data_IF_003169914721
#
_entry.id   IF_003169914721
#
_cell.length_a   1.000
_cell.length_b   1.000
_cell.length_c   1.000
_cell.angle_alpha   90.00
_cell.angle_beta   90.00
_cell.angle_gamma   90.00
#
_symmetry.space_group_name_H-M   'P 1'
#
loop_
_entity.id
_entity.type
_entity.pdbx_description
1 polymer ?
#
# COMPACT_ATOMS: atom_id res chain seq x y z
N UNK A 1 -18.57 16.24 -15.69
CA UNK A 1 -18.88 16.64 -14.21
C UNK A 1 -17.44 17.53 -13.68
N UNK A 2 -17.49 18.28 -13.02
CA UNK A 2 -16.28 19.01 -12.20
C UNK A 2 -15.91 17.62 -11.23
N UNK A 3 -14.38 17.68 -11.12
CA UNK A 3 -13.56 16.91 -10.38
C UNK A 3 -14.38 17.31 -8.84
N UNK A 4 -14.47 16.65 -7.89
CA UNK A 4 -14.83 16.99 -6.65
C UNK A 4 -13.90 16.23 -5.59
N UNK A 5 -12.96 16.61 -5.48
CA UNK A 5 -12.07 16.27 -3.85
C UNK A 5 -12.80 16.41 -2.78
N UNK A 6 -13.22 16.35 -2.49
CA UNK A 6 -14.82 15.89 -1.18
C UNK A 6 -14.93 14.63 -1.02
N UNK A 7 -15.31 14.06 -3.07
CA UNK A 7 -15.37 12.56 -2.52
C UNK A 7 -14.67 11.55 -2.63
N UNK A 8 -13.12 11.83 -2.14
CA UNK A 8 -11.65 11.41 -2.70
C UNK A 8 -12.02 10.62 -1.11
N UNK A 9 -12.00 9.41 -0.89
CA UNK A 9 -11.32 8.57 0.33
C UNK A 9 -10.29 7.57 -0.03
N UNK A 10 -9.03 7.27 0.95
CA UNK A 10 -8.12 6.67 1.25
C UNK A 10 -8.41 5.89 1.93
N UNK A 11 -8.45 4.46 1.86
CA UNK A 11 -8.72 3.61 2.55
C UNK A 11 -8.02 2.31 2.99
N UNK A 12 -7.59 2.00 3.95
CA UNK A 12 -6.77 0.53 4.42
C UNK A 12 -7.34 -0.95 5.03
N UNK A 13 -6.82 -1.77 3.90
CA UNK A 13 -7.66 -3.34 4.55
C UNK A 13 -6.01 -3.78 4.46
N UNK A 14 -6.17 -4.20 5.64
CA UNK A 14 -4.84 -4.83 6.67
C UNK A 14 -5.25 -6.61 7.40
N UNK A 15 -4.52 -7.31 6.58
CA UNK A 15 -4.96 -8.82 7.09
C UNK A 15 -3.26 -9.42 7.71
N UNK A 16 -3.47 -10.66 8.70
CA UNK A 16 -2.29 -11.17 8.91
C UNK A 16 -2.09 -12.41 9.74
N UNK A 17 -1.34 -13.51 9.22
CA UNK A 17 -2.11 -15.04 9.93
C UNK A 17 -0.78 -15.35 10.12
N UNK A 18 -0.59 -16.22 11.88
CA UNK A 18 0.26 -17.07 12.20
C UNK A 18 -0.30 -18.10 11.83
N UNK A 19 0.50 -19.35 11.16
CA UNK A 19 0.24 -20.97 11.00
C UNK A 19 1.93 -21.32 11.03
N UNK A 20 1.87 -22.34 11.83
CA UNK A 20 3.46 -23.56 11.49
C UNK A 20 4.21 -22.64 11.81
N UNK A 21 4.27 -21.75 12.21
CA UNK A 21 5.71 -20.75 12.63
C UNK A 21 6.22 -20.00 11.37
N UNK A 22 5.41 -19.62 10.09
CA UNK A 22 5.26 -18.61 9.55
C UNK A 22 4.27 -17.82 9.43
N UNK A 23 4.70 -16.21 9.38
CA UNK A 23 3.73 -15.23 9.88
C UNK A 23 3.67 -14.52 8.39
N UNK A 24 2.54 -13.95 8.14
CA UNK A 24 2.26 -13.12 6.89
C UNK A 24 1.25 -11.93 6.99
N UNK A 25 1.85 -10.95 6.34
CA UNK A 25 1.11 -9.64 6.77
C UNK A 25 0.91 -9.00 5.12
N UNK A 26 -0.42 -8.95 4.92
CA UNK A 26 -0.87 -8.48 4.04
C UNK A 26 -1.68 -6.84 4.04
N UNK A 27 -1.51 -5.91 3.33
CA UNK A 27 -1.87 -4.27 3.35
C UNK A 27 -2.17 -4.28 1.88
N UNK A 28 -3.79 -3.65 2.26
CA UNK A 28 -4.17 -3.31 1.11
C UNK A 28 -4.65 -1.28 1.24
N UNK A 29 -4.17 -0.20 0.19
CA UNK A 29 -4.80 0.74 0.18
C UNK A 29 -5.62 0.81 -1.07
N UNK A 30 -6.76 1.66 -0.75
CA UNK A 30 -7.85 1.69 -1.73
C UNK A 30 -8.10 2.99 -1.86
N UNK A 31 -7.95 3.63 -3.06
CA UNK A 31 -9.07 5.14 -3.16
C UNK A 31 -10.56 4.99 -4.01
N UNK A 32 -10.74 5.85 -3.47
CA UNK A 32 -12.35 5.35 -3.77
C UNK A 32 -13.21 6.91 -4.01
N UNK A 33 -13.46 7.03 -5.02
CA UNK A 33 -14.35 8.30 -5.83
C UNK A 33 -15.86 8.38 -6.22
N UNK A 34 -16.97 8.87 -5.02
CA UNK A 34 -18.21 8.67 -4.29
C UNK A 34 -18.19 7.72 -4.91
N UNK A 35 -17.77 6.67 -3.64
CA UNK A 35 -17.93 5.29 -3.46
C UNK A 35 -17.57 4.30 -4.34
N UNK A 36 -17.28 4.51 -5.72
CA UNK A 36 -16.52 3.75 -6.53
C UNK A 36 -15.53 3.69 -6.25
N UNK A 37 -14.60 2.68 -6.16
CA UNK A 37 -13.00 2.37 -6.42
C UNK A 37 -12.55 2.67 -7.65
N UNK A 38 -11.17 3.44 -7.45
CA UNK A 38 -10.80 4.10 -8.68
C UNK A 38 -9.50 3.57 -8.89
N UNK A 39 -8.30 2.96 -7.50
CA UNK A 39 -7.22 2.38 -7.88
C UNK A 39 -7.23 1.73 -6.15
N UNK A 40 -6.62 0.64 -6.59
CA UNK A 40 -6.08 -0.73 -5.99
C UNK A 40 -4.68 -0.35 -5.26
N UNK A 41 -3.76 -0.70 -4.70
CA UNK A 41 -2.71 -1.53 -4.41
C UNK A 41 -2.67 -2.25 -2.94
N UNK A 42 -1.73 -3.42 -3.00
CA UNK A 42 -1.51 -4.38 -2.35
C UNK A 42 -0.48 -4.71 -2.30
N UNK A 43 0.34 -4.97 -0.79
CA UNK A 43 1.73 -5.74 -0.71
C UNK A 43 1.76 -6.99 0.36
N UNK A 44 2.21 -7.56 0.04
CA UNK A 44 2.25 -8.89 1.53
C UNK A 44 3.76 -9.07 1.53
N UNK A 45 4.05 -9.11 2.98
CA UNK A 45 5.56 -9.41 3.57
C UNK A 45 5.11 -10.49 4.49
N UNK A 46 6.26 -11.43 4.30
CA UNK A 46 6.37 -13.16 5.24
C UNK A 46 7.50 -13.17 6.08
N UNK A 47 7.57 -13.69 6.88
CA UNK A 47 8.87 -14.02 7.54
C UNK A 47 8.54 -15.32 8.66
N UNK A 48 9.26 -16.02 8.66
CA UNK A 48 9.80 -17.24 9.59
C UNK A 48 11.10 -17.84 10.13
N UNK A 49 11.48 -19.22 10.44
CA UNK A 49 12.59 -19.29 11.03
C UNK A 49 13.98 -18.97 10.09
N UNK A 50 13.56 -19.29 8.80
CA UNK A 50 14.39 -18.60 7.67
C UNK A 50 14.75 -17.33 7.43
N UNK A 51 14.06 -16.56 8.30
CA UNK A 51 13.99 -15.04 7.59
C UNK A 51 12.60 -14.17 7.13
N UNK A 52 12.68 -13.16 6.12
CA UNK A 52 11.98 -12.43 6.14
C UNK A 52 12.17 -12.06 4.35
N UNK A 53 10.67 -11.84 3.99
CA UNK A 53 10.60 -11.47 2.38
C UNK A 53 9.19 -10.49 1.90
N UNK A 54 9.51 -10.00 0.54
CA UNK A 54 7.86 -9.62 0.15
C UNK A 54 8.31 -7.81 0.33
N UNK A 55 7.19 -7.32 0.39
CA UNK A 55 7.18 -5.73 0.23
C UNK A 55 6.10 -5.22 1.16
N UNK A 56 6.44 -4.27 1.51
CA UNK A 56 5.52 -2.92 2.59
C UNK A 56 4.94 -1.66 1.62
N UNK A 57 3.77 -1.25 1.51
CA UNK A 57 4.14 0.25 1.56
C UNK A 57 2.76 1.13 2.68
N UNK A 58 3.60 2.50 2.32
CA UNK A 58 2.61 3.43 2.71
C UNK A 58 2.26 4.13 1.64
N UNK A 59 0.71 4.69 1.51
CA UNK A 59 -0.57 5.54 0.97
C UNK A 59 -0.55 6.78 1.60
N UNK A 60 -0.29 8.21 1.13
CA UNK A 60 -0.24 9.06 1.98
C UNK A 60 -1.50 10.07 0.99
N UNK A 61 -2.74 10.36 1.31
CA UNK A 61 -2.94 11.41 0.62
C UNK A 61 -2.89 12.48 1.17
N UNK A 62 -2.85 13.83 -0.15
CA UNK A 62 -1.92 15.04 0.03
C UNK A 62 -3.28 15.91 0.59
N UNK A 63 -2.98 16.97 0.98
CA UNK A 63 -3.99 17.59 2.06
C UNK A 63 -5.38 18.15 0.68
N UNK A 64 -5.28 18.63 -0.62
CA UNK A 64 -5.68 18.77 -1.62
C UNK A 64 -6.70 17.90 -2.25
N UNK A 65 -6.38 16.58 -1.53
CA UNK A 65 -7.02 15.53 -2.27
C UNK A 65 -6.69 14.79 -3.53
N UNK A 66 -5.75 15.96 -4.22
CA UNK A 66 -5.80 15.18 -5.99
C UNK A 66 -4.49 14.02 -6.41
N UNK A 67 -3.62 13.91 -5.07
CA UNK A 67 -2.40 12.83 -5.29
C UNK A 67 -2.80 12.55 -3.82
N UNK A 68 -1.76 11.15 -4.41
CA UNK A 68 -1.55 10.07 -3.16
C UNK A 68 0.22 9.72 -3.29
N UNK A 69 0.79 10.17 -2.64
CA UNK A 69 2.47 9.60 -2.34
C UNK A 69 2.02 8.12 -1.92
N UNK A 70 2.57 7.24 -2.88
CA UNK A 70 2.70 5.69 -2.40
C UNK A 70 4.62 5.99 -2.20
N UNK A 71 4.42 5.11 -1.12
CA UNK A 71 6.12 4.78 -0.69
C UNK A 71 6.01 2.89 -0.71
N UNK A 72 7.30 2.55 -1.33
CA UNK A 72 7.13 0.99 -1.05
C UNK A 72 8.72 0.53 -0.41
N UNK A 73 8.35 -0.26 0.57
CA UNK A 73 9.78 -0.86 0.58
C UNK A 73 9.57 -2.33 0.77
N UNK A 74 11.16 -3.05 -0.30
CA UNK A 74 10.93 -4.31 0.38
C UNK A 74 11.49 -5.07 1.38
N UNK A 75 10.86 -5.57 2.14
CA UNK A 75 11.29 -6.68 2.73
C UNK A 75 12.38 -7.59 2.90
N UNK A 76 13.03 -7.99 3.45
CA UNK A 76 14.22 -8.88 3.52
C UNK A 76 14.57 -9.03 4.90
N UNK A 77 15.59 -10.39 5.42
CA UNK A 77 16.42 -10.36 6.43
C UNK A 77 16.67 -12.23 6.44
N UNK A 78 17.46 -12.30 7.29
CA UNK A 78 17.77 -14.10 7.52
C UNK A 78 17.58 -13.79 9.31
N UNK A 79 17.98 -14.63 9.72
CA UNK A 79 18.99 -15.38 11.39
C UNK A 79 19.98 -13.66 11.65
N UNK A 80 20.55 -13.90 11.12
CA UNK A 80 21.96 -13.08 11.20
C UNK A 80 21.70 -11.93 11.12
N UNK A 81 20.55 -11.06 10.16
CA UNK A 81 20.59 -9.79 9.72
C UNK A 81 19.36 -9.05 10.77
N UNK A 82 17.98 -10.19 11.05
CA UNK A 82 16.81 -9.73 11.38
C UNK A 82 15.95 -9.52 10.10
N UNK A 83 14.53 -8.66 10.47
CA UNK A 83 13.92 -8.14 9.54
C UNK A 83 14.62 -6.72 9.06
N UNK A 84 14.64 -6.44 7.88
CA UNK A 84 15.20 -5.68 7.11
C UNK A 84 14.14 -4.57 6.33
N UNK A 85 14.62 -3.46 5.64
CA UNK A 85 13.26 -2.96 5.13
C UNK A 85 14.51 -2.23 4.34
N UNK A 86 14.07 -1.86 3.32
CA UNK A 86 14.72 -1.14 2.01
C UNK A 86 14.00 -0.37 1.24
N UNK A 87 14.21 0.94 0.44
CA UNK A 87 13.52 1.51 -0.23
C UNK A 87 13.85 1.19 -2.02
N UNK A 88 12.39 0.76 -2.21
CA UNK A 88 12.23 -0.17 -3.24
C UNK A 88 11.36 1.23 -4.33
N UNK A 89 9.73 1.96 -4.30
CA UNK A 89 9.72 2.57 -5.32
C UNK A 89 9.39 3.77 -4.54
N UNK A 90 8.98 4.60 -5.07
CA UNK A 90 8.31 5.92 -4.84
C UNK A 90 7.17 6.69 -5.70
N UNK A 91 6.37 6.96 -5.81
CA UNK A 91 5.06 7.36 -7.11
C UNK A 91 4.36 8.27 -6.19
N UNK A 92 4.00 9.07 -7.31
CA UNK A 92 3.12 10.47 -6.91
C UNK A 92 2.01 9.86 -7.64
N UNK A 93 0.47 9.70 -7.22
CA UNK A 93 -0.64 8.90 -8.20
C UNK A 93 -1.63 10.25 -8.04
N UNK A 94 -2.10 10.80 -9.47
CA UNK A 94 -2.66 11.94 -9.89
C UNK A 94 -4.05 11.15 -10.10
N UNK A 95 -5.05 11.50 -8.92
CA UNK A 95 -6.07 11.50 -8.37
C UNK A 95 -7.57 11.51 -10.00
N UNK A 96 -6.89 13.15 -10.21
CA UNK A 96 -7.91 13.59 -10.88
C UNK A 96 -7.53 12.92 -12.44
N UNK A 97 -6.50 12.69 -12.68
CA UNK A 97 -6.23 11.71 -14.14
C UNK A 97 -7.07 10.08 -13.52
N UNK A 98 -7.39 9.73 -12.42
CA UNK A 98 -7.57 8.44 -12.66
C UNK A 98 -9.25 8.88 -12.68
N UNK A 99 -9.84 9.71 -12.39
CA UNK A 99 -11.61 9.73 -12.43
C UNK A 99 -11.84 10.23 -14.04
N UNK A 100 -10.72 10.77 -14.46
CA UNK A 100 -11.29 10.80 -15.94
C UNK A 100 -10.99 9.69 -17.20
N UNK A 101 -10.26 8.58 -16.64
CA UNK A 101 -9.81 7.97 -17.90
C UNK A 101 -11.15 6.66 -17.10
N UNK A 102 -12.06 6.58 -16.43
CA UNK A 102 -13.20 6.10 -15.93
C UNK A 102 -14.38 6.49 -16.17
#
# INVERSE_FOLDING_TARGET
MAFDPALIELKWENHSENDEGDFDSYRTSIITYNSKEIWRHSTSSHSNIGGAWGSEHTAVLSADKKLVLLTVVAVSGDVSTGRVTTAQDTKTINIEKLTLAN
#
